data_IF_276437339411
#
_entry.id   IF_276437339411
#
_cell.length_a   1.000
_cell.length_b   1.000
_cell.length_c   1.000
_cell.angle_alpha   90.00
_cell.angle_beta   90.00
_cell.angle_gamma   90.00
#
_symmetry.space_group_name_H-M   'P 1'
#
loop_
_entity.id
_entity.type
_entity.pdbx_description
1 polymer ?
#
# COMPACT_ATOMS: atom_id res chain seq x y z
N UNK A 1 17.56 -13.14 2.18
CA UNK A 1 17.10 -12.03 2.09
C UNK A 1 16.82 -11.78 0.37
N UNK A 2 15.82 -11.47 -0.38
CA UNK A 2 15.66 -11.44 -1.61
C UNK A 2 14.96 -9.92 -1.53
N UNK A 3 16.30 -9.13 -1.81
CA UNK A 3 16.69 -7.75 -2.18
C UNK A 3 15.62 -7.58 -3.92
N UNK A 4 14.08 -7.27 -3.48
CA UNK A 4 13.57 -6.95 -4.59
C UNK A 4 13.94 -5.82 -5.29
N UNK A 5 14.85 -6.42 -6.05
CA UNK A 5 14.98 -5.07 -7.37
C UNK A 5 13.97 -4.46 -8.11
N UNK A 6 14.00 -2.84 -8.13
CA UNK A 6 12.76 -2.27 -8.77
C UNK A 6 12.96 -2.26 -10.02
N UNK A 7 11.76 -2.64 -10.77
CA UNK A 7 11.68 -2.68 -12.14
C UNK A 7 11.14 -1.10 -12.68
N UNK A 8 11.70 -1.15 -13.32
CA UNK A 8 10.96 0.68 -14.59
C UNK A 8 11.50 1.61 -13.64
N UNK A 9 10.59 2.27 -13.78
CA UNK A 9 10.40 3.66 -13.10
C UNK A 9 10.16 3.71 -11.93
N UNK A 10 10.86 4.30 -10.89
CA UNK A 10 10.69 4.28 -9.15
C UNK A 10 9.52 5.34 -8.95
N UNK A 11 8.81 4.92 -8.09
CA UNK A 11 7.48 5.68 -8.00
C UNK A 11 7.54 5.60 -6.34
N UNK A 12 6.66 7.01 -5.71
CA UNK A 12 6.56 6.97 -3.87
C UNK A 12 4.97 6.90 -3.83
N UNK A 13 4.72 5.70 -2.97
CA UNK A 13 3.53 5.57 -2.97
C UNK A 13 3.27 6.03 -1.45
N UNK A 14 2.24 6.78 -0.91
CA UNK A 14 1.70 6.63 0.72
C UNK A 14 0.71 6.19 1.22
N UNK A 15 0.68 5.19 1.83
CA UNK A 15 0.16 3.96 2.52
C UNK A 15 -0.57 4.59 3.72
N UNK A 16 -1.66 3.95 4.04
CA UNK A 16 -2.08 3.74 5.53
C UNK A 16 -2.43 2.73 6.11
N UNK A 17 -2.03 2.33 7.34
CA UNK A 17 -2.85 1.18 7.83
C UNK A 17 -4.29 1.22 8.34
N UNK A 18 -5.24 0.24 8.30
CA UNK A 18 -6.49 0.94 8.15
C UNK A 18 -6.99 1.04 9.92
N UNK A 19 -6.43 0.18 10.83
CA UNK A 19 -6.84 0.08 12.30
C UNK A 19 -6.36 1.31 12.85
N UNK A 20 -4.75 1.36 12.63
CA UNK A 20 -4.28 2.49 13.89
C UNK A 20 -4.10 4.44 12.81
N UNK A 21 -4.34 4.03 11.45
CA UNK A 21 -4.11 5.46 10.77
C UNK A 21 -2.40 5.69 10.73
N UNK A 22 -1.84 4.56 10.95
CA UNK A 22 -0.35 4.52 10.75
C UNK A 22 -0.23 5.17 9.25
N UNK A 23 0.53 6.52 8.97
CA UNK A 23 0.62 6.54 7.46
C UNK A 23 2.38 6.19 7.62
N UNK A 24 2.39 5.60 6.35
CA UNK A 24 4.19 5.51 6.12
C UNK A 24 4.19 5.76 4.47
N UNK A 25 5.71 5.52 3.67
CA UNK A 25 5.67 5.72 2.25
C UNK A 25 6.66 4.75 2.00
N UNK A 26 6.42 3.96 0.99
CA UNK A 26 6.88 3.08 0.16
C UNK A 26 7.82 3.91 -1.05
N UNK A 27 9.11 3.36 -1.47
CA UNK A 27 10.13 3.47 -3.08
C UNK A 27 9.52 2.19 -3.99
N UNK A 28 9.02 2.13 -4.66
CA UNK A 28 8.72 0.96 -5.87
C UNK A 28 8.47 0.96 -7.43
N UNK A 29 9.63 -0.23 -8.01
CA UNK A 29 9.81 0.25 -9.36
C UNK A 29 7.92 0.03 -10.03
N UNK A 30 7.44 0.44 -11.30
CA UNK A 30 6.75 0.98 -11.64
C UNK A 30 6.21 -0.41 -12.49
N UNK A 31 7.14 -1.30 -12.79
CA UNK A 31 7.27 -2.13 -13.52
C UNK A 31 7.20 -3.88 -12.48
N UNK A 32 7.51 -3.61 -11.24
CA UNK A 32 6.89 -4.40 -10.08
C UNK A 32 5.53 -4.91 -10.28
N UNK A 33 5.14 -5.96 -9.58
CA UNK A 33 3.54 -6.59 -9.37
C UNK A 33 2.96 -6.29 -8.45
N UNK A 34 1.97 -6.41 -8.18
CA UNK A 34 1.13 -6.48 -6.84
C UNK A 34 1.80 -7.35 -5.47
N UNK A 35 2.00 -8.54 -5.97
CA UNK A 35 3.04 -9.52 -5.32
C UNK A 35 4.23 -8.50 -4.24
N UNK A 36 5.05 -7.85 -5.39
CA UNK A 36 6.09 -7.30 -4.96
C UNK A 36 5.76 -6.03 -4.06
N UNK A 37 4.64 -5.35 -4.16
CA UNK A 37 4.29 -4.13 -3.24
C UNK A 37 3.71 -5.08 -2.17
N UNK A 38 3.07 -5.91 -1.68
CA UNK A 38 2.71 -7.01 -0.44
C UNK A 38 4.22 -6.82 0.53
N UNK A 39 5.38 -7.30 -0.22
CA UNK A 39 6.45 -7.29 -0.13
C UNK A 39 7.27 -6.74 0.40
N UNK A 40 7.30 -5.58 -0.45
CA UNK A 40 7.91 -4.14 -0.09
C UNK A 40 6.90 -2.81 1.35
N UNK A 41 6.15 -3.45 1.15
CA UNK A 41 4.64 -2.71 2.63
C UNK A 41 5.56 -3.83 4.08
N UNK A 42 5.97 -5.09 3.77
CA UNK A 42 6.00 -6.01 4.48
C UNK A 42 7.18 -5.87 5.15
N UNK A 43 8.51 -4.92 4.50
CA UNK A 43 9.59 -4.84 4.69
C UNK A 43 9.65 -3.55 5.57
N UNK A 44 8.83 -2.75 4.90
CA UNK A 44 8.66 -1.26 5.53
C UNK A 44 8.15 -1.21 6.96
N UNK A 45 7.42 -1.90 7.01
CA UNK A 45 6.83 -2.10 8.25
C UNK A 45 7.35 -3.09 9.61
N UNK A 46 8.54 -3.41 9.14
CA UNK A 46 8.73 -4.20 9.83
C UNK A 46 9.45 -3.53 11.54
N UNK A 47 9.63 -4.30 12.37
CA UNK A 47 9.37 -5.70 13.09
C UNK A 47 7.65 -5.72 12.88
N UNK A 48 6.97 -4.84 12.81
CA UNK A 48 5.59 -4.31 13.22
C UNK A 48 4.19 -5.91 12.72
N UNK A 49 4.87 -6.14 11.27
CA UNK A 49 4.37 -6.39 10.34
C UNK A 49 4.92 -8.47 9.92
N UNK A 50 5.75 -8.44 11.22
CA UNK A 50 6.63 -9.93 10.48
C UNK A 50 5.65 -10.91 10.74
N UNK A 51 4.55 -11.34 11.79
CA UNK A 51 4.29 -12.70 11.84
C UNK A 51 2.85 -13.13 11.12
N UNK A 52 2.94 -12.55 9.63
CA UNK A 52 2.25 -12.80 8.69
C UNK A 52 3.02 -12.91 7.15
N UNK A 53 2.16 -13.60 6.81
CA UNK A 53 2.92 -13.65 5.04
C UNK A 53 2.82 -12.72 4.22
N UNK A 54 2.95 -12.03 3.17
CA UNK A 54 3.02 -10.65 2.49
C UNK A 54 1.71 -10.83 1.59
N UNK A 55 1.47 -12.26 1.64
CA UNK A 55 -0.29 -12.42 0.57
C UNK A 55 -1.19 -12.43 1.72
N UNK A 56 -1.43 -12.37 2.54
CA UNK A 56 -2.12 -12.02 3.70
C UNK A 56 -2.14 -10.91 3.64
N UNK A 57 -1.76 -9.75 3.45
CA UNK A 57 -2.03 -8.10 3.28
C UNK A 57 -3.16 -7.88 2.82
N UNK A 58 -4.75 -7.33 2.73
CA UNK A 58 -5.18 -7.10 2.12
C UNK A 58 -5.23 -5.84 1.43
N UNK A 59 -4.91 -5.18 0.38
CA UNK A 59 -4.41 -3.64 0.17
C UNK A 59 -5.86 -3.27 -0.64
N UNK A 60 -6.12 -2.02 -0.59
CA UNK A 60 -7.33 -1.31 -1.17
C UNK A 60 -6.51 0.46 -2.25
N UNK A 61 -6.54 0.52 -3.12
CA UNK A 61 -6.32 1.63 -4.05
C UNK A 61 -7.11 3.04 -3.64
N UNK A 62 -6.39 4.03 -3.56
CA UNK A 62 -7.18 5.22 -3.29
C UNK A 62 -6.89 6.69 -3.43
N UNK A 63 -6.87 7.51 -3.87
CA UNK A 63 -6.91 8.38 -3.96
C UNK A 63 -7.06 9.69 -3.18
N UNK A 64 -7.03 10.03 -1.73
CA UNK A 64 -7.59 10.31 -0.91
C UNK A 64 -6.48 11.44 -0.32
N UNK A 65 -6.63 12.85 0.73
CA UNK A 65 -5.80 13.56 1.03
C UNK A 65 -5.42 12.63 2.17
N UNK A 66 -4.48 12.95 2.93
CA UNK A 66 -4.31 12.28 4.45
C UNK A 66 -4.42 12.80 5.59
N UNK A 67 -5.04 14.26 5.48
CA UNK A 67 -6.04 14.94 6.53
C UNK A 67 -7.20 14.27 6.65
N UNK A 68 -7.85 13.74 5.55
CA UNK A 68 -8.97 13.21 5.67
C UNK A 68 -8.91 11.62 6.07
N UNK A 69 -7.90 10.64 6.14
CA UNK A 69 -8.22 9.78 6.39
C UNK A 69 -7.56 9.25 7.67
N UNK A 70 -6.26 10.41 7.80
CA UNK A 70 -5.98 10.49 9.79
C UNK A 70 -7.23 10.41 10.56
N UNK A 71 -7.75 11.39 10.48
CA UNK A 71 -9.31 11.53 11.30
C UNK A 71 -9.77 10.02 11.56
N UNK A 72 -9.11 9.92 12.93
CA UNK A 72 -10.15 8.73 13.52
C UNK A 72 -11.67 8.78 13.25
N UNK A 73 -12.46 9.94 13.76
CA UNK A 73 -14.09 10.10 13.51
C UNK A 73 -14.51 10.09 12.10
N UNK A 74 -13.70 9.96 11.20
CA UNK A 74 -14.05 10.01 9.86
C UNK A 74 -13.74 8.72 9.59
N UNK A 75 -15.17 7.70 9.08
CA UNK A 75 -15.03 6.73 8.78
C UNK A 75 -14.66 6.34 7.17
N UNK A 76 -13.65 4.75 6.93
CA UNK A 76 -12.72 5.07 5.88
C UNK A 76 -13.55 4.24 4.75
N UNK A 77 -14.26 3.31 5.18
CA UNK A 77 -14.89 2.70 4.51
C UNK A 77 -15.06 3.43 2.78
N UNK A 78 -15.78 4.32 3.17
CA UNK A 78 -16.57 5.06 1.89
C UNK A 78 -15.13 5.69 0.91
N UNK A 79 -13.96 5.54 1.62
CA UNK A 79 -13.03 5.50 0.78
C UNK A 79 -12.35 4.75 0.11
N UNK A 80 -13.00 3.36 0.28
CA UNK A 80 -12.40 2.06 -0.58
C UNK A 80 -12.82 1.92 -1.88
N UNK A 81 -11.87 2.55 -2.71
CA UNK A 81 -12.04 2.19 -3.77
C UNK A 81 -12.38 1.45 -4.75
N UNK A 82 -10.83 0.50 -4.97
CA UNK A 82 -10.35 -0.89 -5.77
C UNK A 82 -9.73 -2.11 -4.73
N UNK A 83 -10.41 -2.80 -4.67
CA UNK A 83 -9.61 -3.73 -3.75
C UNK A 83 -8.13 -4.36 -4.66
N UNK A 84 -7.20 -4.48 -4.87
CA UNK A 84 -6.02 -5.19 -5.07
C UNK A 84 -6.02 -6.47 -5.65
N UNK A 85 -6.77 -7.48 -5.69
CA UNK A 85 -6.65 -8.98 -5.98
C UNK A 85 -6.47 -9.57 -6.98
N UNK A 86 -5.51 -8.79 -7.86
CA UNK A 86 -4.71 -9.50 -8.91
C UNK A 86 -3.06 -9.37 -8.53
N UNK A 87 -2.77 -10.32 -8.17
CA UNK A 87 -0.92 -9.82 -8.19
C UNK A 87 -0.48 -9.59 -8.97
N UNK A 88 -0.63 -10.31 -10.42
CA UNK A 88 0.18 -10.24 -11.49
C UNK A 88 0.04 -9.05 -11.90
N UNK A 89 -0.66 -7.80 -11.78
CA UNK A 89 -0.85 -6.46 -12.01
C UNK A 89 0.73 -5.67 -11.89
N UNK A 90 0.75 -4.84 -12.61
CA UNK A 90 1.85 -4.07 -12.52
C UNK A 90 1.33 -2.31 -11.59
N UNK A 91 2.63 -2.53 -10.52
CA UNK A 91 2.14 -0.84 -10.15
C UNK A 91 2.07 0.38 -10.66
N UNK A 92 2.52 0.06 -12.30
CA UNK A 92 2.55 1.39 -12.93
C UNK A 92 1.25 1.68 -13.86
N UNK A 93 0.53 0.14 -14.01
CA UNK A 93 -0.98 0.15 -14.25
C UNK A 93 -1.52 0.56 -13.45
N UNK A 94 -1.59 -0.03 -12.08
CA UNK A 94 -2.38 0.27 -10.70
C UNK A 94 -2.47 1.76 -10.51
N UNK A 95 -1.51 2.35 -10.42
CA UNK A 95 -1.09 3.60 -9.89
C UNK A 95 -0.63 4.57 -10.76
N UNK A 96 -1.59 4.95 -11.22
CA UNK A 96 -1.53 6.00 -13.01
C UNK A 96 -1.22 7.57 -11.69
N UNK A 97 -0.85 8.79 -12.48
CA UNK A 97 -0.79 10.01 -12.02
C UNK A 97 -0.13 10.08 -10.62
N UNK A 98 0.64 9.61 -10.13
CA UNK A 98 0.90 9.73 -8.70
C UNK A 98 1.50 10.93 -8.62
N UNK A 99 0.81 12.11 -8.26
CA UNK A 99 1.40 13.36 -7.39
C UNK A 99 1.18 13.77 -6.35
N UNK A 100 1.90 14.46 -5.56
CA UNK A 100 1.67 14.48 -4.22
C UNK A 100 1.37 13.65 -3.17
N UNK A 101 0.92 13.84 -1.85
CA UNK A 101 1.06 13.51 -0.71
C UNK A 101 -0.72 12.97 -0.72
N UNK A 102 -1.20 12.48 -1.32
CA UNK A 102 -2.23 11.85 -1.10
C UNK A 102 -2.13 10.27 -0.62
N UNK A 103 -2.34 9.77 -0.01
CA UNK A 103 -2.97 8.35 -0.06
C UNK A 103 -2.99 7.41 -1.14
N UNK A 104 -2.32 6.84 -1.23
CA UNK A 104 -2.49 6.12 -3.14
C UNK A 104 -3.04 4.29 -2.12
N UNK A 105 -2.86 4.07 -1.14
CA UNK A 105 -3.01 2.21 -0.48
C UNK A 105 -3.22 2.28 0.88
N UNK A 106 -4.56 1.68 1.05
CA UNK A 106 -4.78 1.52 2.61
C UNK A 106 -4.55 0.07 3.05
N UNK A 107 -4.23 -0.12 3.60
CA UNK A 107 -3.37 -1.47 4.25
C UNK A 107 -4.47 -1.98 5.54
N UNK A 108 -4.48 -3.60 4.99
CA UNK A 108 -5.62 -3.88 6.02
C UNK A 108 -4.47 -5.28 6.32
N UNK A 109 -4.30 -5.55 7.45
CA UNK A 109 -3.41 -6.54 8.45
C UNK A 109 -4.73 -7.94 8.91
N UNK A 110 -4.27 -9.12 8.98
CA UNK A 110 -5.05 -10.14 9.15
C UNK A 110 -5.14 -10.31 10.65
N UNK A 111 -6.60 -10.23 10.76
CA UNK A 111 -7.00 -10.24 12.29
C UNK A 111 -6.16 -11.48 13.14
N UNK A 112 -5.80 -11.41 13.96
CA UNK A 112 -4.73 -12.39 14.73
C UNK A 112 -5.86 -12.93 15.53
#
# INVERSE_FOLDING_TARGET
MSNLAPSGTLINLWCIVRENRSIFKITIGSGNDLDDLRKVIKEERKPRFNDFAPDELVLWRVNVASSILRNKENAIEPYLNEKLEEPADTVGNTFQNVVGNNIRVIVDVPVT
#
